data_IF_231719517082
#
_entry.id   IF_231719517082
#
_cell.length_a   1.000
_cell.length_b   1.000
_cell.length_c   1.000
_cell.angle_alpha   90.00
_cell.angle_beta   90.00
_cell.angle_gamma   90.00
#
_symmetry.space_group_name_H-M   'P 1'
#
loop_
_entity.id
_entity.type
_entity.pdbx_description
1 polymer ?
#
# COMPACT_ATOMS: atom_id res chain seq x y z
N UNK A 1 -17.99 21.68 -17.21
CA UNK A 1 -18.24 20.38 -17.69
C UNK A 1 -16.56 20.14 -17.03
N UNK A 2 -15.80 19.86 -16.50
CA UNK A 2 -14.26 19.77 -15.85
C UNK A 2 -13.72 18.77 -16.55
N UNK A 3 -12.64 19.21 -17.50
CA UNK A 3 -11.96 17.05 -18.47
C UNK A 3 -11.00 17.20 -17.40
N UNK A 4 -10.97 17.27 -16.11
CA UNK A 4 -9.93 16.25 -15.09
C UNK A 4 -10.36 15.11 -14.68
N UNK A 5 -11.39 14.91 -14.51
CA UNK A 5 -11.70 13.72 -13.62
C UNK A 5 -10.61 12.74 -14.19
N UNK A 6 -9.44 12.49 -13.69
CA UNK A 6 -8.93 11.03 -13.94
C UNK A 6 -9.81 9.71 -13.61
N UNK A 7 -10.70 9.04 -14.61
CA UNK A 7 -11.04 8.04 -14.37
C UNK A 7 -10.07 7.00 -14.18
N UNK A 8 -9.19 6.89 -12.94
CA UNK A 8 -8.29 5.72 -12.30
C UNK A 8 -9.41 4.89 -12.39
N UNK A 9 -9.24 4.00 -12.90
CA UNK A 9 -9.59 2.27 -13.08
C UNK A 9 -9.03 1.65 -11.61
N UNK A 10 -10.51 1.93 -10.47
CA UNK A 10 -9.72 0.92 -9.50
C UNK A 10 -10.50 0.11 -9.25
N UNK A 11 -10.31 -1.28 -9.03
CA UNK A 11 -10.70 -2.21 -9.42
C UNK A 11 -12.27 -2.65 -9.24
N UNK A 12 -13.02 -3.49 -9.70
CA UNK A 12 -14.74 -3.05 -9.59
C UNK A 12 -14.91 -3.93 -7.75
N UNK A 13 -13.57 -4.26 -6.93
CA UNK A 13 -13.81 -4.65 -5.95
C UNK A 13 -14.01 -6.42 -5.91
N UNK A 14 -14.09 -6.91 -7.18
CA UNK A 14 -14.28 -8.44 -7.23
C UNK A 14 -13.34 -9.38 -7.11
N UNK A 15 -11.87 -8.91 -6.77
CA UNK A 15 -10.62 -9.16 -6.24
C UNK A 15 -10.95 -9.01 -4.86
N UNK A 16 -10.70 -9.97 -3.97
CA UNK A 16 -10.28 -9.51 -2.65
C UNK A 16 -8.68 -10.40 -2.51
N UNK A 17 -8.02 -9.63 -1.10
CA UNK A 17 -6.45 -9.95 -1.36
C UNK A 17 -6.55 -9.92 0.36
N UNK A 18 -5.63 -11.50 0.83
CA UNK A 18 -5.74 -12.25 2.06
C UNK A 18 -4.43 -12.29 2.52
N UNK A 19 -3.97 -12.18 3.69
CA UNK A 19 -3.23 -12.50 4.31
C UNK A 19 -2.46 -13.67 3.85
N UNK A 20 -0.95 -13.79 3.26
CA UNK A 20 -0.90 -15.01 2.83
C UNK A 20 -0.64 -16.46 3.70
N UNK A 21 -0.27 -15.80 5.15
CA UNK A 21 -0.25 -16.32 6.58
C UNK A 21 -1.41 -16.69 7.16
N UNK A 22 -2.65 -15.83 6.95
CA UNK A 22 -3.38 -16.43 7.93
C UNK A 22 -5.00 -16.42 6.94
N UNK A 23 -4.90 -16.24 5.80
CA UNK A 23 -6.05 -16.03 4.91
C UNK A 23 -6.91 -14.82 5.45
N UNK A 24 -6.93 -14.25 6.18
CA UNK A 24 -7.96 -13.25 6.55
C UNK A 24 -7.77 -12.21 5.29
N UNK A 25 -8.73 -11.64 5.00
CA UNK A 25 -9.10 -10.37 4.09
C UNK A 25 -8.17 -9.17 4.75
N UNK A 26 -7.60 -8.64 4.01
CA UNK A 26 -5.86 -7.55 3.78
C UNK A 26 -7.16 -6.03 3.56
N UNK A 27 -7.62 -6.03 2.02
CA UNK A 27 -8.27 -5.16 1.19
C UNK A 27 -9.51 -5.92 -0.24
N UNK A 28 -9.52 -5.16 -0.54
CA UNK A 28 -10.51 -5.21 -2.29
C UNK A 28 -9.45 -4.66 -3.50
N UNK A 29 -9.99 -5.34 -4.16
CA UNK A 29 -9.28 -4.50 -5.59
C UNK A 29 -9.81 -3.21 -6.12
N UNK A 30 -10.57 -2.77 -5.33
CA UNK A 30 -11.58 -1.06 -5.93
C UNK A 30 -10.27 -0.27 -4.90
N UNK A 31 -9.61 -1.00 -3.96
CA UNK A 31 -8.97 0.15 -3.08
C UNK A 31 -7.12 0.61 -3.67
N UNK A 32 -7.29 -0.37 -4.79
CA UNK A 32 -5.53 -0.30 -5.87
C UNK A 32 -5.58 1.29 -6.29
N UNK A 33 -4.16 1.72 -5.88
CA UNK A 33 -3.85 3.12 -6.23
C UNK A 33 -2.98 3.16 -7.02
N UNK A 34 -3.39 3.83 -8.22
CA UNK A 34 -2.21 4.01 -9.08
C UNK A 34 -0.95 5.31 -8.19
N UNK A 35 0.06 4.77 -9.05
CA UNK A 35 0.56 6.06 -8.86
C UNK A 35 1.78 5.94 -10.46
N UNK A 36 2.01 6.96 -11.36
CA UNK A 36 2.22 7.37 -12.64
C UNK A 36 1.39 5.88 -13.01
N UNK A 37 0.15 5.77 -13.20
CA UNK A 37 -0.53 4.83 -13.93
C UNK A 37 -0.51 3.40 -13.53
N UNK A 38 0.37 3.28 -12.30
CA UNK A 38 0.76 1.65 -11.87
C UNK A 38 0.13 1.38 -10.55
N UNK A 39 -0.23 0.63 -10.45
CA UNK A 39 -0.35 0.22 -9.08
C UNK A 39 0.78 -1.20 -8.21
N UNK A 40 1.76 -1.44 -9.32
CA UNK A 40 2.61 -2.37 -8.66
C UNK A 40 4.24 -1.64 -8.55
N UNK A 41 4.63 -2.04 -7.60
CA UNK A 41 5.77 -0.94 -7.92
C UNK A 41 7.38 -2.59 -7.08
N UNK A 42 8.39 -2.03 -8.10
CA UNK A 42 9.52 -3.07 -7.58
C UNK A 42 10.62 -1.79 -7.08
N UNK A 43 11.09 -1.84 -6.03
CA UNK A 43 12.30 -1.30 -5.38
C UNK A 43 13.00 -1.75 -4.27
N UNK A 44 14.04 -1.48 -4.25
CA UNK A 44 15.32 -2.36 -3.53
C UNK A 44 15.34 -1.41 -2.42
N UNK A 45 15.57 -2.36 -1.51
CA UNK A 45 15.66 -1.40 0.15
C UNK A 45 17.54 -1.78 -0.08
N UNK A 46 17.85 -0.86 1.40
CA UNK A 46 19.16 -0.41 1.62
C UNK A 46 19.96 -2.02 1.66
N UNK A 47 19.80 -2.74 2.11
CA UNK A 47 20.05 -3.97 2.25
C UNK A 47 20.54 -5.08 1.27
N UNK A 48 19.69 -4.33 -0.07
CA UNK A 48 19.56 -4.90 -1.76
C UNK A 48 19.02 -5.80 -1.84
N UNK A 49 17.72 -6.08 -1.15
CA UNK A 49 16.87 -6.70 -1.23
C UNK A 49 15.49 -6.13 -2.26
N UNK A 50 15.00 -6.75 -2.97
CA UNK A 50 13.55 -6.73 -3.90
C UNK A 50 12.37 -6.32 -3.06
N UNK A 51 12.30 -5.38 -3.23
CA UNK A 51 10.57 -4.84 -3.06
C UNK A 51 9.66 -5.03 -3.54
N UNK A 52 8.80 -5.72 -4.17
CA UNK A 52 7.41 -6.04 -4.98
C UNK A 52 6.38 -5.68 -4.36
N UNK A 53 5.65 -4.67 -4.28
CA UNK A 53 4.66 -4.20 -3.87
C UNK A 53 3.58 -3.80 -4.33
N UNK A 54 2.36 -3.68 -3.69
CA UNK A 54 1.31 -2.85 -4.84
C UNK A 54 0.49 -2.23 -4.10
N UNK A 55 0.22 -1.13 -4.23
CA UNK A 55 -0.51 0.26 -3.63
C UNK A 55 -1.90 0.38 -3.00
N UNK A 56 -2.71 0.91 -2.19
CA UNK A 56 -3.99 0.73 -1.69
C UNK A 56 -4.59 1.98 -1.00
N UNK A 57 -5.34 2.40 -1.47
CA UNK A 57 -5.89 3.68 -0.42
C UNK A 57 -6.55 3.49 0.78
N UNK A 58 -6.82 2.22 0.86
CA UNK A 58 -7.34 1.57 2.28
C UNK A 58 -6.87 0.09 2.19
N UNK A 59 -6.58 -0.41 3.66
CA UNK A 59 -6.74 -1.47 4.10
C UNK A 59 -7.08 -2.43 5.68
N UNK A 60 -8.28 -2.42 5.53
CA UNK A 60 -9.52 -2.48 6.93
C UNK A 60 -8.37 -3.55 7.38
N UNK A 61 -7.99 -5.00 6.31
CA UNK A 61 -6.81 -6.05 7.42
C UNK A 61 -5.79 -5.82 7.70
N UNK A 62 -5.26 -4.50 7.58
CA UNK A 62 -3.49 -4.13 7.75
C UNK A 62 -3.73 -3.00 9.55
N UNK A 63 -2.63 -2.52 10.05
CA UNK A 63 -2.15 -1.84 10.90
C UNK A 63 -1.08 -1.28 11.08
N UNK A 64 -0.12 0.04 11.05
CA UNK A 64 0.82 0.90 10.87
C UNK A 64 1.23 0.49 12.43
N UNK A 65 2.30 0.06 12.66
CA UNK A 65 2.82 0.44 13.49
C UNK A 65 4.63 0.91 13.90
N UNK A 66 4.83 1.23 14.92
CA UNK A 66 6.06 2.06 15.08
C UNK A 66 5.89 3.82 14.41
N UNK A 67 7.10 4.73 14.77
CA UNK A 67 7.16 6.00 14.67
C UNK A 67 7.82 6.05 12.77
N UNK A 68 6.62 7.17 12.45
CA UNK A 68 6.78 7.43 10.94
C UNK A 68 8.29 8.04 10.82
N UNK A 69 8.96 7.44 9.58
CA UNK A 69 10.45 8.03 8.76
C UNK A 69 10.08 8.20 7.74
N UNK A 70 10.93 9.40 7.33
CA UNK A 70 11.06 9.81 6.00
C UNK A 70 12.74 8.81 5.06
N UNK A 71 13.02 8.09 6.64
CA UNK A 71 14.39 7.14 6.25
C UNK A 71 14.38 6.60 4.89
N UNK A 72 15.06 6.50 3.62
CA UNK A 72 14.84 5.50 2.55
C UNK A 72 13.38 5.44 2.16
N UNK A 73 12.41 6.33 2.20
CA UNK A 73 11.48 6.02 1.43
C UNK A 73 11.32 6.32 0.03
N UNK A 74 10.26 5.26 -0.42
CA UNK A 74 10.85 5.41 -2.10
C UNK A 74 9.49 6.29 -2.59
N UNK A 75 8.91 6.76 -1.92
CA UNK A 75 7.64 8.02 -1.99
C UNK A 75 7.82 9.12 -1.96
N UNK A 76 9.03 9.93 -2.35
CA UNK A 76 9.49 11.27 -1.90
C UNK A 76 8.25 11.93 -1.54
N UNK A 77 8.47 13.03 -0.39
CA UNK A 77 7.61 13.49 0.70
C UNK A 77 6.88 12.55 1.25
N UNK A 78 6.76 11.25 1.59
CA UNK A 78 5.78 10.36 2.33
C UNK A 78 6.87 9.98 3.35
N UNK A 79 6.53 10.03 4.65
CA UNK A 79 6.91 8.93 5.71
C UNK A 79 6.41 7.89 5.90
N UNK A 80 7.29 6.51 6.35
CA UNK A 80 6.80 5.52 6.44
C UNK A 80 6.40 5.01 7.64
N UNK A 81 5.72 3.77 8.21
CA UNK A 81 5.44 3.10 9.32
C UNK A 81 5.46 1.74 8.87
N UNK A 82 6.19 0.55 9.55
CA UNK A 82 5.90 -1.03 9.03
C UNK A 82 4.56 -1.08 9.36
N UNK A 83 3.76 -1.83 8.96
CA UNK A 83 2.61 -2.51 7.99
C UNK A 83 2.24 -4.07 8.51
N UNK A 84 1.56 -4.67 9.27
CA UNK A 84 1.32 -5.91 9.54
C UNK A 84 -0.23 -6.24 9.92
N UNK A 85 -0.39 -7.41 9.30
CA UNK A 85 -1.62 -7.89 9.03
C UNK A 85 -2.37 -7.91 10.96
N UNK A 86 -3.73 -7.57 10.88
CA UNK A 86 -4.39 -7.41 12.17
C UNK A 86 -4.34 -8.65 13.00
N UNK A 87 -4.74 -9.62 12.11
CA UNK A 87 -5.26 -10.91 12.56
C UNK A 87 -4.01 -11.48 13.26
N UNK A 88 -2.57 -11.60 12.33
CA UNK A 88 -1.56 -12.49 13.16
C UNK A 88 -0.46 -11.97 13.07
N UNK A 89 -0.37 -10.66 12.99
CA UNK A 89 1.28 -10.07 13.27
C UNK A 89 2.35 -9.66 12.08
N UNK A 90 1.69 -10.43 10.94
CA UNK A 90 2.41 -10.97 9.90
C UNK A 90 3.07 -9.80 9.39
N UNK A 91 4.25 -8.93 8.89
CA UNK A 91 4.93 -8.02 8.07
C UNK A 91 4.35 -7.89 6.92
N UNK A 92 3.66 -7.05 6.30
CA UNK A 92 2.81 -6.73 5.11
C UNK A 92 3.54 -5.91 3.78
N UNK A 93 4.17 -5.46 4.73
CA UNK A 93 4.95 -4.02 4.15
C UNK A 93 4.82 -2.48 4.94
N UNK A 94 4.38 -1.60 3.93
CA UNK A 94 4.36 -0.61 4.52
C UNK A 94 3.27 0.91 4.38
N UNK A 95 2.82 1.45 5.28
CA UNK A 95 1.56 2.49 5.79
C UNK A 95 2.78 3.51 5.31
N UNK A 96 2.18 4.67 4.49
CA UNK A 96 2.75 5.79 3.88
C UNK A 96 1.47 6.94 4.52
N UNK A 97 2.69 8.19 4.43
CA UNK A 97 1.82 9.19 5.72
C UNK A 97 2.21 10.47 4.65
N UNK A 98 1.92 11.22 4.42
CA UNK A 98 2.03 12.75 3.41
C UNK A 98 3.09 13.42 4.90
N UNK A 99 4.34 13.70 4.31
CA UNK A 99 4.64 14.70 5.28
C UNK A 99 4.63 16.00 5.38
N UNK A 100 3.47 16.92 4.29
CA UNK A 100 2.83 17.74 4.48
C UNK A 100 1.03 17.73 4.23
N UNK A 101 0.46 18.37 4.88
CA UNK A 101 -0.90 18.39 4.45
C UNK A 101 -1.32 18.35 3.15
N UNK A 102 -0.37 19.20 2.26
CA UNK A 102 -1.20 19.53 0.80
C UNK A 102 -0.99 17.87 0.22
N UNK A 103 0.38 17.41 0.42
CA UNK A 103 0.76 16.25 -0.17
C UNK A 103 -1.14 15.14 -0.39
N UNK A 104 -1.03 14.91 -1.14
CA UNK A 104 -1.99 14.05 -1.77
C UNK A 104 -1.53 12.30 -2.83
N UNK A 105 -2.23 11.31 -2.64
CA UNK A 105 -2.71 11.35 -1.31
C UNK A 105 -2.36 11.78 0.13
N UNK A 106 -3.37 11.85 0.95
CA UNK A 106 -3.17 11.99 2.23
C UNK A 106 -1.91 10.82 2.64
N UNK A 107 -2.91 9.56 3.15
CA UNK A 107 -2.24 8.30 3.42
C UNK A 107 -2.57 7.35 2.60
N UNK A 108 -1.57 6.30 2.03
CA UNK A 108 -1.89 4.58 1.19
C UNK A 108 -0.90 3.91 2.20
N UNK A 109 -1.13 2.52 1.97
CA UNK A 109 -0.20 1.20 1.90
C UNK A 109 0.48 0.71 0.91
N UNK A 110 1.73 0.19 0.87
CA UNK A 110 2.38 -0.55 0.08
C UNK A 110 2.89 -1.99 0.83
N UNK A 111 2.23 -2.89 0.54
CA UNK A 111 2.03 -3.87 0.77
C UNK A 111 2.44 -4.83 -0.13
N UNK A 112 3.76 -6.03 0.10
CA UNK A 112 4.51 -6.71 -0.31
C UNK A 112 3.18 -7.74 -1.18
N UNK A 113 4.06 -8.11 -2.54
CA UNK A 113 3.52 -8.89 -3.30
C UNK A 113 3.10 -10.93 -3.00
N UNK A 114 4.45 -11.46 -2.39
CA UNK A 114 4.61 -12.02 -1.72
C UNK A 114 4.07 -12.43 -0.05
N UNK A 115 3.07 -11.27 0.04
CA UNK A 115 2.55 -11.25 1.61
C UNK A 115 1.11 -11.49 1.10
N UNK A 116 0.26 -11.45 0.07
CA UNK A 116 -1.34 -10.90 -0.30
C UNK A 116 -1.09 -12.49 -1.11
N UNK A 117 -2.25 -13.14 -0.65
CA UNK A 117 -2.91 -13.84 -1.99
C UNK A 117 -4.31 -13.10 -2.19
N UNK A 118 -4.82 -13.71 -3.82
CA UNK A 118 -5.84 -13.38 -4.22
C UNK A 118 -6.30 -14.40 -4.40
N UNK A 119 -8.13 -14.62 -4.22
CA UNK A 119 -8.78 -15.64 -4.95
C UNK A 119 -9.76 -15.30 -6.04
#
# INVERSE_FOLDING_TARGET
MDPHAAHGAGGNGAKAFQCSACGRLITHSDRLLPFGGRHRHLFVNPAGVECDFQTFTDCQGAVAFGEPTEEHSWFPGYSWRMAFCRQCGQHLGWFYEGATLSRRPRVFWGLLVSRLVTQ
#
